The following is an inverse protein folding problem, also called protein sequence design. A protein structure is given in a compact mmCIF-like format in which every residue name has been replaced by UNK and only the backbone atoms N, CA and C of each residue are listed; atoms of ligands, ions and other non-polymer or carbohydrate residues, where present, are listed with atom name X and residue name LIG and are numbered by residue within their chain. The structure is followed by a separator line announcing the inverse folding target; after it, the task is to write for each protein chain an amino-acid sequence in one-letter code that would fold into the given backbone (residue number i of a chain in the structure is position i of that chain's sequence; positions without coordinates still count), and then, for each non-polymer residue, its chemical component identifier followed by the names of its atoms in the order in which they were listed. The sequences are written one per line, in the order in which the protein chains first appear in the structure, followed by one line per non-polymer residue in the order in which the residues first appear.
data_IF_495781402565
#
_entry.id   IF_495781402565
#
_cell.length_a   1.000
_cell.length_b   1.000
_cell.length_c   1.000
_cell.angle_alpha   90.00
_cell.angle_beta   90.00
_cell.angle_gamma   90.00
#
_symmetry.space_group_name_H-M   'P 1'
#
loop_
_entity.id
_entity.type
_entity.pdbx_description
1 polymer ?
#
# COMPACT_ATOMS: atom_id res chain seq x y z
N UNK A 1 -14.78 2.42 9.76
CA UNK A 1 -13.96 2.75 10.22
C UNK A 1 -14.03 4.28 9.79
N UNK A 2 -13.59 5.38 10.53
CA UNK A 2 -13.44 6.90 10.04
C UNK A 2 -12.78 6.80 9.09
N UNK A 3 -13.23 7.09 7.30
CA UNK A 3 -12.51 7.15 6.74
C UNK A 3 -11.43 8.42 6.75
N UNK A 4 -10.36 8.44 6.31
CA UNK A 4 -9.28 9.03 6.39
C UNK A 4 -8.91 10.43 5.84
N UNK A 5 -10.53 10.64 5.72
CA UNK A 5 -11.30 12.52 5.29
C UNK A 5 -10.62 13.81 6.18
N UNK A 6 -9.99 14.50 5.23
CA UNK A 6 -9.57 15.68 6.68
C UNK A 6 -11.03 16.59 6.42
N UNK A 7 -11.18 17.36 7.56
CA UNK A 7 -12.46 17.91 7.63
C UNK A 7 -12.54 19.05 6.91
N UNK A 8 -11.49 19.74 6.26
CA UNK A 8 -11.95 21.06 5.31
C UNK A 8 -12.32 19.90 3.53
N UNK A 9 -12.38 18.77 3.48
CA UNK A 9 -12.64 17.93 2.55
C UNK A 9 -14.40 17.48 2.57
N UNK A 10 -14.60 17.42 4.25
CA UNK A 10 -16.02 16.78 4.98
C UNK A 10 -15.49 17.23 6.39
N UNK A 11 -16.51 18.49 6.86
CA UNK A 11 -16.56 19.07 7.91
C UNK A 11 -17.23 18.07 8.15
N UNK A 12 -18.53 17.11 8.02
CA UNK A 12 -19.15 16.05 9.06
C UNK A 12 -18.46 15.21 9.37
N UNK A 13 -17.00 14.33 9.42
CA UNK A 13 -16.14 14.26 9.84
C UNK A 13 -16.09 14.59 11.83
N UNK A 14 -16.27 15.98 11.85
CA UNK A 14 -15.85 16.57 13.09
C UNK A 14 -17.00 16.34 14.12
N UNK A 15 -18.30 15.31 13.78
CA UNK A 15 -19.31 15.54 14.43
C UNK A 15 -19.51 14.11 14.61
N UNK A 16 -19.25 13.26 13.19
CA UNK A 16 -19.21 11.75 13.33
C UNK A 16 -18.70 10.96 14.32
N UNK A 17 -17.61 11.07 15.07
CA UNK A 17 -16.99 11.08 15.82
C UNK A 17 -16.27 12.10 17.04
N UNK A 18 -17.37 11.99 17.79
CA UNK A 18 -17.27 13.01 18.88
C UNK A 18 -16.50 12.72 20.15
N UNK A 19 -16.15 11.35 20.43
CA UNK A 19 -15.86 10.80 21.70
C UNK A 19 -14.15 10.71 21.33
N UNK A 20 -13.52 10.85 20.02
CA UNK A 20 -11.98 10.36 19.83
C UNK A 20 -11.21 12.07 19.31
N UNK A 21 -11.53 12.95 20.38
CA UNK A 21 -10.39 14.26 20.08
C UNK A 21 -9.03 14.44 20.65
N UNK A 22 -8.60 13.19 21.80
CA UNK A 22 -7.53 13.06 21.93
C UNK A 22 -6.49 12.49 20.93
N UNK A 23 -5.34 12.48 20.33
CA UNK A 23 -4.63 12.04 19.34
C UNK A 23 -3.76 10.90 20.30
N UNK A 24 -3.82 9.44 19.55
CA UNK A 24 -3.33 8.88 19.66
C UNK A 24 -1.96 8.40 18.80
N UNK A 25 -1.38 7.43 19.08
CA UNK A 25 -0.08 6.93 18.03
C UNK A 25 -0.69 5.39 17.21
N UNK A 26 -2.33 4.99 17.49
CA UNK A 26 -2.76 4.14 16.88
C UNK A 26 -3.40 4.64 15.48
N UNK A 27 -4.00 5.98 15.30
CA UNK A 27 -4.55 6.87 14.49
C UNK A 27 -3.39 7.29 13.61
N UNK A 28 -4.17 7.90 12.23
CA UNK A 28 -3.68 8.19 11.20
C UNK A 28 -3.24 9.45 11.31
N UNK A 29 -2.08 9.91 10.30
CA UNK A 29 -1.56 11.80 11.16
C UNK A 29 -2.86 12.52 10.26
N UNK A 30 -3.57 12.65 9.44
CA UNK A 30 -5.24 13.08 9.19
C UNK A 30 -6.28 13.17 10.25
N UNK A 31 -5.73 11.75 10.96
CA UNK A 31 -7.04 12.17 12.13
C UNK A 31 -6.32 12.32 13.60
N UNK A 32 -4.74 12.01 13.56
CA UNK A 32 -4.70 12.70 14.75
C UNK A 32 -5.06 14.45 14.30
N UNK A 33 -4.95 15.05 13.01
CA UNK A 33 -4.96 16.37 12.76
C UNK A 33 -6.76 16.86 12.62
N UNK A 34 -7.18 15.71 12.88
CA UNK A 34 -8.84 16.37 13.40
C UNK A 34 -9.13 15.85 14.27
N UNK A 35 -8.52 15.16 15.51
CA UNK A 35 -8.60 14.81 16.30
C UNK A 35 -8.19 16.04 17.46
N UNK A 36 -7.22 16.87 16.85
CA UNK A 36 -6.69 17.86 17.21
C UNK A 36 -7.44 18.66 17.14
N UNK A 37 -8.29 19.21 16.44
CA UNK A 37 -9.12 20.14 15.98
C UNK A 37 -10.81 19.87 16.45
N UNK A 38 -10.91 18.67 16.77
CA UNK A 38 -12.23 18.85 17.80
C UNK A 38 -11.87 19.13 19.17
N UNK A 39 -10.28 18.84 20.23
CA UNK A 39 -9.87 19.31 20.99
C UNK A 39 -9.55 21.10 21.18
N UNK A 40 -9.69 21.56 20.08
CA UNK A 40 -9.46 23.13 20.10
C UNK A 40 -10.74 23.56 20.12
N UNK A 41 -11.98 22.75 19.21
CA UNK A 41 -13.46 23.43 19.28
C UNK A 41 -13.82 22.85 21.01
N UNK A 42 -13.52 21.85 21.67
CA UNK A 42 -13.90 21.55 22.90
C UNK A 42 -13.48 22.42 23.85
N UNK A 43 -12.07 22.92 23.36
CA UNK A 43 -11.96 23.71 24.28
C UNK A 43 -12.57 25.48 24.24
N UNK A 44 -12.83 25.64 22.97
CA UNK A 44 -13.48 26.95 22.41
C UNK A 44 -14.69 27.37 23.42
N UNK A 45 -15.47 25.68 23.34
CA UNK A 45 -17.00 25.82 23.90
C UNK A 45 -16.89 25.78 25.20
N UNK A 46 -16.00 25.39 26.02
CA UNK A 46 -15.44 25.18 27.18
C UNK A 46 -15.24 26.69 27.59
N UNK A 47 -14.32 27.50 27.10
CA UNK A 47 -13.84 29.05 27.23
C UNK A 47 -15.27 29.90 27.06
N UNK A 48 -16.16 29.54 26.12
CA UNK A 48 -17.56 30.27 25.92
C UNK A 48 -18.54 29.95 27.11
N UNK A 49 -18.68 29.01 27.40
CA UNK A 49 -19.67 28.46 29.07
C UNK A 49 -19.03 28.87 29.99
N UNK A 50 -17.69 29.13 29.65
CA UNK A 50 -17.59 29.54 31.30
C UNK A 50 -17.49 31.38 31.24
N UNK A 51 -17.30 31.92 30.34
CA UNK A 51 -17.81 33.31 29.97
C UNK A 51 -16.68 34.05 29.95
N UNK A 52 -15.20 33.30 30.13
CA UNK A 52 -13.75 33.98 29.99
C UNK A 52 -12.68 34.12 28.53
N UNK A 53 -13.88 34.14 27.43
CA UNK A 53 -13.38 34.14 26.08
C UNK A 53 -12.87 35.50 25.70
N UNK A 54 -11.83 36.02 25.70
CA UNK A 54 -11.56 37.08 25.71
C UNK A 54 -10.84 37.43 24.25
N UNK A 55 -10.75 38.46 23.48
CA UNK A 55 -10.67 39.08 22.50
C UNK A 55 -8.53 38.22 21.91
N UNK A 56 -8.09 37.78 23.08
CA UNK A 56 -6.55 36.92 22.83
C UNK A 56 -7.05 35.79 22.71
N UNK A 57 -7.94 34.81 23.55
CA UNK A 57 -8.17 33.53 23.33
C UNK A 57 -8.94 33.23 22.02
N UNK A 58 -9.51 34.49 21.40
CA UNK A 58 -10.33 34.08 20.28
C UNK A 58 -9.05 34.09 19.41
N UNK A 59 -8.40 35.43 19.28
CA UNK A 59 -7.06 35.19 18.05
C UNK A 59 -6.23 33.67 18.12
N UNK A 60 -5.81 33.54 19.96
CA UNK A 60 -5.17 32.48 19.70
C UNK A 60 -5.67 31.07 19.17
N UNK A 61 -7.40 31.09 19.50
CA UNK A 61 -7.66 29.23 18.42
C UNK A 61 -7.76 29.72 17.19
N UNK A 62 -8.05 30.93 16.57
CA UNK A 62 -7.88 30.79 15.08
C UNK A 62 -6.22 30.42 14.45
N UNK A 63 -5.53 31.51 15.13
CA UNK A 63 -3.83 31.32 15.24
C UNK A 63 -3.61 29.25 14.88
N UNK A 64 -4.36 28.57 15.89
CA UNK A 64 -4.17 27.14 16.17
C UNK A 64 -4.70 26.34 14.93
N UNK A 65 -5.84 27.08 14.60
CA UNK A 65 -6.84 26.35 13.13
C UNK A 65 -5.68 26.77 12.15
N UNK A 66 -4.93 27.92 11.89
CA UNK A 66 -4.11 28.06 10.22
C UNK A 66 -3.37 27.24 10.63
N UNK A 67 -2.28 26.78 11.93
CA UNK A 67 -1.32 25.84 12.14
C UNK A 67 -1.66 24.60 11.55
N UNK A 68 -3.02 24.17 12.21
CA UNK A 68 -3.38 22.51 11.95
C UNK A 68 -3.33 22.24 10.18
N UNK A 69 -4.13 23.79 9.57
CA UNK A 69 -4.11 23.29 8.27
C UNK A 69 -3.20 23.70 7.16
N UNK A 70 -1.97 24.64 7.85
CA UNK A 70 -0.42 24.78 7.52
C UNK A 70 0.10 23.07 8.10
N UNK A 71 -0.28 22.37 8.80
CA UNK A 71 0.61 21.04 9.07
C UNK A 71 -0.33 19.88 8.18
N UNK A 72 -1.66 20.06 8.03
CA UNK A 72 -2.42 19.23 6.79
C UNK A 72 -1.52 18.79 5.50
N UNK A 73 -1.31 20.75 5.10
CA UNK A 73 -0.63 20.31 3.46
C UNK A 73 1.10 19.53 4.10
N UNK A 74 1.85 20.25 4.77
CA UNK A 74 2.92 19.96 5.07
C UNK A 74 2.70 18.28 5.33
N UNK A 75 1.77 17.45 5.60
CA UNK A 75 1.55 15.88 6.04
C UNK A 75 1.52 15.38 4.55
N UNK A 76 0.84 16.09 3.47
CA UNK A 76 0.63 15.92 2.07
C UNK A 76 2.26 15.78 1.03
N UNK A 77 2.67 16.77 1.41
CA UNK A 77 4.21 16.43 1.08
C UNK A 77 4.93 15.87 1.29
N UNK A 78 5.25 15.55 2.70
CA UNK A 78 5.64 14.58 3.63
C UNK A 78 5.84 12.77 3.21
N UNK A 79 6.73 12.64 2.19
CA UNK A 79 6.78 11.02 1.48
C UNK A 79 7.26 10.13 2.72
N UNK A 80 8.25 10.16 3.01
CA UNK A 80 9.16 9.90 3.93
C UNK A 80 8.03 9.56 5.07
N UNK A 81 7.58 10.13 6.16
CA UNK A 81 6.92 10.23 7.03
C UNK A 81 5.08 9.85 6.67
N UNK A 82 5.01 9.65 5.56
CA UNK A 82 3.85 8.30 5.31
C UNK A 82 3.98 7.24 5.32
N UNK A 83 5.66 6.80 4.88
CA UNK A 83 5.67 5.42 4.69
C UNK A 83 5.86 5.29 6.29
N UNK A 84 6.66 6.14 6.99
CA UNK A 84 6.70 5.93 8.78
C UNK A 84 5.78 5.31 9.28
N UNK A 85 4.16 6.08 9.20
CA UNK A 85 2.87 5.74 9.86
C UNK A 85 2.32 4.19 9.16
N UNK A 86 2.50 4.55 8.13
CA UNK A 86 2.32 3.11 7.25
C UNK A 86 2.79 1.64 8.05
N UNK A 87 4.04 2.15 7.87
CA UNK A 87 4.58 0.84 8.60
C UNK A 87 4.35 0.80 10.35
N UNK A 88 4.24 1.75 10.81
CA UNK A 88 3.58 1.60 12.51
C UNK A 88 2.10 1.15 12.33
N UNK A 89 1.17 0.94 11.53
CA UNK A 89 -0.09 0.60 11.29
C UNK A 89 0.51 -1.07 11.22
N UNK A 90 0.66 -0.98 10.29
CA UNK A 90 1.08 -2.66 9.66
C UNK A 90 1.84 -3.00 10.76
N UNK A 91 2.56 -2.57 11.82
CA UNK A 91 2.98 -3.64 12.98
C UNK A 91 1.52 -3.96 14.44
N UNK A 92 1.44 -2.86 14.41
CA UNK A 92 -0.29 -2.71 15.11
C UNK A 92 -0.87 -4.14 14.46
N UNK A 93 -1.45 -4.03 13.25
CA UNK A 93 -2.13 -4.97 12.62
C UNK A 93 -1.66 -6.42 12.71
N UNK A 94 -0.40 -6.44 12.11
CA UNK A 94 0.25 -7.94 12.62
C UNK A 94 0.20 -8.39 13.64
N UNK A 95 0.43 -7.49 14.49
CA UNK A 95 -0.17 -7.67 16.27
C UNK A 95 -1.23 -8.28 16.44
N UNK A 96 -2.32 -8.25 15.60
CA UNK A 96 -4.00 -8.33 15.71
C UNK A 96 -4.25 -9.67 15.09
N UNK A 97 -3.26 -10.12 13.33
CA UNK A 97 -4.09 -10.62 12.65
C UNK A 97 -3.08 -11.47 12.44
N UNK A 98 -2.83 -12.85 13.26
CA UNK A 98 -2.52 -14.03 13.13
C UNK A 98 -2.87 -14.85 11.85
N UNK A 99 -4.41 -14.21 11.28
CA UNK A 99 -5.28 -15.17 10.55
C UNK A 99 -5.89 -14.01 9.53
N UNK A 100 -5.57 -13.49 8.54
CA UNK A 100 -5.40 -13.19 7.23
C UNK A 100 -4.97 -13.68 5.80
N UNK A 101 -5.69 -14.65 5.33
CA UNK A 101 -5.65 -15.11 4.12
C UNK A 101 -5.52 -14.42 2.86
N UNK A 102 -4.69 -14.70 2.03
CA UNK A 102 -4.23 -13.80 0.56
C UNK A 102 -5.26 -13.06 -0.01
N UNK A 103 -5.22 -11.91 -0.33
CA UNK A 103 -6.17 -11.26 -1.04
C UNK A 103 -6.16 -12.01 -2.91
N UNK A 104 -7.44 -12.40 -3.15
CA UNK A 104 -7.29 -12.65 -4.83
C UNK A 104 -8.21 -11.99 -5.45
N UNK A 105 -7.30 -11.51 -6.74
CA UNK A 105 -7.84 -10.35 -7.68
C UNK A 105 -8.64 -11.13 -8.57
N UNK A 106 -10.02 -10.69 -8.93
CA UNK A 106 -10.46 -11.35 -9.89
C UNK A 106 -11.07 -10.08 -10.62
N UNK A 107 -11.07 -10.90 -12.01
CA UNK A 107 -11.94 -10.31 -13.04
C UNK A 107 -13.44 -10.15 -13.35
N UNK A 108 -14.12 -8.47 -13.35
CA UNK A 108 -15.46 -7.85 -13.64
C UNK A 108 -15.86 -7.17 -14.69
N UNK A 109 -17.37 -6.99 -14.56
CA UNK A 109 -17.97 -6.13 -16.19
C UNK A 109 -19.15 -5.68 -15.03
N UNK A 110 -19.83 -4.47 -16.15
CA UNK A 110 -21.09 -3.62 -15.30
C UNK A 110 -22.00 -4.23 -16.30
N UNK A 111 -23.27 -4.68 -15.78
CA UNK A 111 -24.35 -4.70 -16.48
C UNK A 111 -25.30 -4.05 -17.12
N UNK A 112 -26.46 -4.48 -18.10
CA UNK A 112 -27.31 -2.87 -18.30
C UNK A 112 -27.71 -2.09 -17.60
N UNK A 113 -28.03 -2.24 -15.72
CA UNK A 113 -28.53 -2.28 -15.07
C UNK A 113 -27.48 -1.41 -14.24
N UNK A 114 -26.24 -1.21 -14.26
CA UNK A 114 -25.45 -0.60 -13.56
C UNK A 114 -24.65 -1.28 -12.53
N UNK A 115 -24.63 -1.92 -12.55
CA UNK A 115 -24.56 -3.04 -11.38
C UNK A 115 -22.81 -3.50 -11.96
N UNK A 116 -21.89 -3.60 -10.83
CA UNK A 116 -20.58 -4.34 -10.98
C UNK A 116 -21.24 -5.71 -10.87
N UNK A 117 -20.52 -6.90 -11.71
CA UNK A 117 -20.37 -8.09 -11.29
C UNK A 117 -18.94 -8.64 -11.45
N UNK A 118 -18.35 -9.19 -10.20
CA UNK A 118 -16.76 -9.82 -9.38
C UNK A 118 -17.24 -11.30 -9.76
N UNK A 119 -15.81 -11.96 -9.64
CA UNK A 119 -15.61 -14.03 -10.66
C UNK A 119 -16.81 -14.28 -8.73
N UNK A 120 -16.65 -15.73 -8.95
CA UNK A 120 -16.42 -16.42 -10.02
C UNK A 120 -17.82 -16.93 -10.86
N UNK A 121 -17.71 -16.54 -11.93
CA UNK A 121 -19.07 -17.29 -12.70
C UNK A 121 -20.14 -16.61 -12.37
N UNK A 122 -20.17 -15.14 -12.30
CA UNK A 122 -21.45 -14.16 -12.33
C UNK A 122 -22.28 -15.01 -11.27
N UNK A 123 -22.54 -15.59 -10.51
CA UNK A 123 -23.79 -16.05 -9.91
C UNK A 123 -23.91 -16.10 -9.04
N UNK A 124 -24.97 -15.98 -7.88
CA UNK A 124 -26.02 -15.38 -6.99
C UNK A 124 -25.49 -15.08 -5.71
N UNK A 125 -24.44 -15.37 -5.08
CA UNK A 125 -24.72 -15.56 -3.38
C UNK A 125 -23.59 -13.78 -3.64
N UNK A 126 -23.90 -12.94 -2.68
CA UNK A 126 -23.27 -11.82 -2.45
C UNK A 126 -21.97 -12.23 -1.31
N UNK A 127 -20.85 -12.56 -2.02
CA UNK A 127 -19.25 -11.85 -1.29
C UNK A 127 -19.85 -10.41 -0.41
N UNK A 128 -19.86 -10.75 0.94
CA UNK A 128 -19.40 -10.35 1.54
C UNK A 128 -18.30 -9.23 0.72
N UNK A 129 -18.38 -8.44 0.46
CA UNK A 129 -17.50 -7.59 -0.64
C UNK A 129 -16.68 -6.70 0.93
N UNK A 130 -15.70 -6.95 1.62
CA UNK A 130 -14.83 -6.64 2.12
C UNK A 130 -14.47 -5.35 2.12
N UNK A 131 -14.93 -4.27 2.44
CA UNK A 131 -14.68 -2.79 2.18
C UNK A 131 -12.60 -2.91 2.46
N UNK A 132 -12.57 -2.78 0.79
CA UNK A 132 -10.75 -2.71 0.91
C UNK A 132 -10.61 -1.31 1.60
N UNK A 133 -9.81 -1.34 2.61
CA UNK A 133 -9.38 0.01 3.40
C UNK A 133 -7.71 1.17 2.33
N UNK A 134 -7.98 0.38 1.22
CA UNK A 134 -7.03 1.05 0.49
C UNK A 134 -7.57 0.86 -0.51
N UNK A 135 -7.03 2.22 -1.74
CA UNK A 135 -7.75 2.31 -3.09
C UNK A 135 -6.25 1.39 -3.91
N UNK A 136 -6.78 0.92 -4.94
CA UNK A 136 -5.49 0.21 -6.53
C UNK A 136 -4.25 1.11 -6.66
N UNK A 137 -4.70 2.22 -6.31
CA UNK A 137 -3.20 2.90 -6.20
C UNK A 137 -2.40 3.43 -4.86
N UNK A 138 -2.95 2.94 -4.03
CA UNK A 138 -2.45 3.35 -3.15
C UNK A 138 -1.88 1.25 -2.14
N UNK A 139 -2.79 0.45 -2.83
CA UNK A 139 -2.20 -0.91 -2.80
C UNK A 139 -0.78 -1.22 -3.59
N UNK A 140 -0.86 -0.68 -5.23
CA UNK A 140 0.33 -0.70 -6.03
C UNK A 140 1.45 0.40 -5.13
N UNK A 141 1.14 1.67 -5.07
CA UNK A 141 2.46 2.03 -3.96
C UNK A 141 2.69 1.11 -3.23
N UNK A 142 1.49 0.79 -2.48
CA UNK A 142 2.28 -0.35 -0.88
C UNK A 142 3.35 -1.41 -1.32
N UNK A 143 2.61 -2.67 -2.41
CA UNK A 143 3.83 -3.42 -3.29
C UNK A 143 4.96 -2.39 -3.27
N UNK A 144 5.02 -1.44 -4.13
CA UNK A 144 6.23 -0.99 -4.87
C UNK A 144 7.03 -0.14 -3.17
N UNK A 145 6.69 -0.06 -1.89
CA UNK A 145 7.34 0.34 -0.78
C UNK A 145 7.94 -0.75 -0.27
N UNK A 146 7.08 -2.14 -0.25
CA UNK A 146 7.78 -3.50 0.27
C UNK A 146 8.88 -4.06 0.00
N UNK A 147 9.34 -3.71 -1.40
CA UNK A 147 10.58 -4.24 -2.11
C UNK A 147 11.80 -3.49 -1.86
N UNK A 148 12.94 -4.55 -1.70
CA UNK A 148 14.33 -4.29 -1.88
C UNK A 148 14.34 -3.10 -2.65
N UNK A 149 15.11 -2.13 -3.00
CA UNK A 149 15.56 -1.29 -3.59
C UNK A 149 17.31 -1.29 -4.23
N UNK A 150 17.58 -0.69 -5.35
CA UNK A 150 18.70 -0.55 -5.51
C UNK A 150 19.72 0.58 -4.41
N UNK A 151 20.78 -0.62 -3.87
CA UNK A 151 21.61 0.09 -3.10
C UNK A 151 23.19 -0.14 -3.92
N UNK A 152 24.27 0.95 -3.12
CA UNK A 152 25.44 1.21 -3.83
C UNK A 152 26.49 -0.58 -3.09
N UNK A 153 25.69 -1.01 -2.74
CA UNK A 153 26.14 -2.04 -2.43
C UNK A 153 25.71 -3.62 -2.91
N UNK A 154 24.84 -2.97 -3.87
CA UNK A 154 23.48 -4.09 -4.39
C UNK A 154 22.82 -3.72 -5.32
N UNK A 155 23.23 -3.31 -6.16
CA UNK A 155 22.69 -1.94 -7.60
C UNK A 155 21.12 -2.92 -7.78
N UNK A 156 21.64 -4.36 -8.14
CA UNK A 156 20.59 -5.18 -8.80
C UNK A 156 19.71 -5.81 -7.62
N UNK A 157 19.89 -5.31 -6.59
CA UNK A 157 18.57 -5.93 -5.71
C UNK A 157 18.73 -7.36 -6.04
N UNK A 158 19.75 -8.01 -6.31
CA UNK A 158 19.91 -9.41 -5.96
C UNK A 158 20.01 -10.27 -5.00
N UNK A 159 19.47 -11.16 -4.33
CA UNK A 159 19.61 -12.29 -3.21
C UNK A 159 20.86 -12.21 -2.91
N UNK A 160 21.63 -11.27 -1.60
CA UNK A 160 23.25 -11.64 -0.78
C UNK A 160 23.23 -13.18 -0.19
N UNK A 161 24.51 -13.73 0.22
CA UNK A 161 24.17 -14.57 1.52
C UNK A 161 23.84 -14.37 2.53
N UNK A 162 23.70 -13.33 2.88
CA UNK A 162 22.74 -12.38 4.03
C UNK A 162 21.46 -13.06 4.10
N UNK A 163 20.73 -13.05 2.77
CA UNK A 163 19.36 -13.32 2.90
C UNK A 163 18.78 -14.80 2.58
N UNK A 164 20.21 -15.99 3.33
CA UNK A 164 19.87 -17.01 3.34
C UNK A 164 19.60 -17.59 5.18
N UNK A 165 18.84 -18.34 5.23
CA UNK A 165 17.89 -18.22 6.60
C UNK A 165 17.52 -17.63 6.97
N UNK A 166 17.24 -16.47 6.61
CA UNK A 166 16.42 -15.15 7.04
C UNK A 166 14.52 -15.43 7.06
N UNK A 167 14.26 -15.45 7.93
CA UNK A 167 12.63 -15.21 7.61
C UNK A 167 12.10 -14.02 7.31
N UNK A 168 11.72 -13.86 6.00
CA UNK A 168 10.72 -12.53 5.91
C UNK A 168 11.99 -11.39 4.84
N UNK A 169 12.82 -11.75 4.00
CA UNK A 169 13.45 -10.54 3.49
C UNK A 169 12.46 -10.28 2.42
N UNK A 170 13.11 -8.97 2.27
CA UNK A 170 12.46 -8.34 1.39
C UNK A 170 12.41 -8.45 -0.44
N UNK A 171 11.47 -9.09 -1.24
CA UNK A 171 11.34 -9.46 -2.86
C UNK A 171 12.06 -8.25 -3.22
N UNK A 172 13.01 -8.72 -4.37
CA UNK A 172 13.34 -7.17 -5.01
C UNK A 172 12.42 -6.86 -5.88
N UNK A 173 12.44 -5.22 -6.01
CA UNK A 173 11.42 -4.67 -6.56
C UNK A 173 11.59 -4.56 -8.26
N UNK A 174 10.81 -4.10 -9.01
CA UNK A 174 10.69 -4.67 -10.21
C UNK A 174 11.53 -3.54 -11.23
N UNK A 175 12.06 -4.27 -11.43
CA UNK A 175 13.06 -3.86 -12.65
C UNK A 175 13.02 -2.71 -14.12
N UNK A 176 11.30 -3.18 -14.18
CA UNK A 176 10.78 -2.55 -15.20
C UNK A 176 10.28 -0.71 -14.81
N UNK A 177 10.24 -0.73 -13.52
CA UNK A 177 9.66 0.38 -12.74
C UNK A 177 10.92 1.34 -13.49
N UNK A 178 10.04 2.41 -14.00
CA UNK A 178 11.23 3.78 -14.40
C UNK A 178 12.15 4.39 -13.51
N UNK A 179 11.37 4.56 -12.04
CA UNK A 179 12.09 4.68 -11.14
C UNK A 179 13.12 4.28 -10.50
N UNK A 180 13.08 2.32 -10.68
CA UNK A 180 14.25 1.68 -10.05
C UNK A 180 14.98 1.75 -10.92
N UNK A 181 14.62 1.52 -11.70
CA UNK A 181 15.54 1.28 -13.47
C UNK A 181 16.91 2.79 -13.09
N UNK A 182 16.59 4.02 -12.80
CA UNK A 182 17.37 5.32 -12.84
C UNK A 182 17.93 4.51 -11.18
N UNK A 183 17.18 4.25 -10.60
CA UNK A 183 18.14 4.44 -9.22
C UNK A 183 18.71 3.11 -9.17
N UNK A 184 19.17 1.99 -10.02
CA UNK A 184 19.69 1.23 -10.61
C UNK A 184 20.87 1.70 -11.13
N UNK A 185 20.92 2.50 -12.07
CA UNK A 185 21.96 2.95 -12.87
C UNK A 185 22.36 4.08 -12.21
N UNK A 186 22.19 4.75 -11.44
CA UNK A 186 22.82 5.38 -10.22
C UNK A 186 23.87 4.78 -9.45
N UNK A 187 23.04 3.41 -8.44
CA UNK A 187 23.91 3.52 -7.53
C UNK A 187 25.26 2.34 -8.83
N UNK A 188 24.74 1.48 -9.51
CA UNK A 188 25.77 0.65 -10.52
C UNK A 188 26.89 1.71 -10.85
N UNK A 189 26.95 2.66 -11.53
CA UNK A 189 27.65 4.16 -11.74
C UNK A 189 28.23 4.52 -10.79
N UNK A 190 28.18 4.55 -9.48
CA UNK A 190 28.37 5.28 -8.09
C UNK A 190 30.00 5.63 -7.76
N UNK A 191 30.75 4.17 -8.40
CA UNK A 191 32.09 3.62 -8.12
C UNK A 191 32.67 3.85 -9.41
N UNK A 192 32.28 3.80 -10.91
CA UNK A 192 32.65 3.23 -12.07
C UNK A 192 33.11 4.35 -13.09
N UNK A 193 34.55 4.40 -12.89
CA UNK A 193 35.10 5.07 -14.06
C UNK A 193 34.94 5.15 -15.62
N UNK A 194 34.36 6.40 -16.17
CA UNK A 194 33.63 5.56 -17.49
C UNK A 194 34.36 6.60 -18.20
N UNK A 195 34.59 6.12 -19.91
CA UNK A 195 35.03 6.36 -21.03
C UNK A 195 34.13 7.81 -21.66
N UNK A 196 34.79 8.94 -21.70
CA UNK A 196 34.11 10.04 -22.16
C UNK A 196 33.48 9.86 -23.89
N UNK A 197 34.24 9.10 -24.59
CA UNK A 197 33.54 8.66 -25.32
C UNK A 197 32.54 7.30 -25.77
N UNK A 198 32.37 6.41 -24.35
CA UNK A 198 31.04 5.35 -24.42
C UNK A 198 29.67 6.42 -24.34
N UNK A 199 29.42 6.75 -25.56
CA UNK A 199 28.08 7.30 -25.75
C UNK A 199 26.88 6.70 -24.73
N UNK A 200 26.91 5.27 -25.44
CA UNK A 200 26.05 4.31 -24.91
C UNK A 200 26.32 3.49 -23.94
N UNK A 201 27.00 3.63 -22.87
CA UNK A 201 27.95 2.73 -21.67
C UNK A 201 27.80 1.38 -21.83
N UNK A 202 27.80 1.21 -23.48
CA UNK A 202 28.47 -0.46 -24.06
C UNK A 202 29.79 -1.52 -23.28
N UNK A 203 30.72 -0.05 -22.90
CA UNK A 203 31.93 -0.55 -22.85
C UNK A 203 32.21 -1.30 -21.15
N UNK A 204 31.19 -1.25 -20.60
CA UNK A 204 31.32 -1.39 -19.21
C UNK A 204 30.45 -2.24 -18.94
N UNK A 205 30.02 -3.25 -19.50
CA UNK A 205 29.95 -4.53 -19.21
C UNK A 205 28.39 -4.48 -19.02
N UNK A 206 27.73 -3.42 -18.78
CA UNK A 206 26.31 -3.51 -17.89
C UNK A 206 25.60 -4.80 -18.00
N UNK A 207 25.47 -5.40 -19.60
CA UNK A 207 24.61 -6.51 -20.07
C UNK A 207 24.77 -7.96 -18.89
N UNK A 208 26.33 -7.49 -18.63
CA UNK A 208 26.38 -9.06 -17.98
C UNK A 208 26.01 -8.83 -16.27
N UNK A 209 25.82 -8.19 -16.05
CA UNK A 209 25.23 -7.73 -14.42
C UNK A 209 23.26 -7.39 -15.13
N UNK A 210 22.46 -8.35 -14.42
CA UNK A 210 21.26 -8.77 -14.78
C UNK A 210 20.70 -8.86 -13.28
N UNK A 211 19.34 -8.51 -13.16
CA UNK A 211 18.62 -9.24 -11.95
C UNK A 211 18.45 -10.41 -12.07
N UNK A 212 18.04 -11.28 -11.09
CA UNK A 212 17.63 -12.56 -10.99
C UNK A 212 16.32 -12.96 -11.08
N UNK A 213 15.93 -13.62 -11.57
CA UNK A 213 14.00 -14.04 -11.79
C UNK A 213 13.91 -14.44 -10.51
N UNK A 214 14.47 -14.78 -9.29
CA UNK A 214 14.08 -14.64 -7.90
C UNK A 214 13.53 -14.24 -7.06
N UNK A 215 12.00 -14.44 -6.49
CA UNK A 215 11.91 -13.21 -5.86
C UNK A 215 12.10 -13.55 -4.01
N UNK A 216 12.14 -14.34 -3.94
CA UNK A 216 12.81 -14.51 -2.40
C UNK A 216 13.49 -15.90 -2.29
N UNK A 217 14.48 -15.97 -1.29
CA UNK A 217 15.13 -17.39 -0.51
C UNK A 217 14.47 -17.69 0.51
N UNK A 218 14.22 -18.73 0.45
CA UNK A 218 13.57 -19.91 -0.74
C UNK A 218 12.69 -19.45 -1.73
N UNK A 219 12.89 -19.65 -3.01
CA UNK A 219 11.87 -19.31 -3.83
C UNK A 219 10.58 -19.54 -4.19
N UNK A 220 9.60 -18.58 -4.42
CA UNK A 220 8.48 -19.03 -3.90
C UNK A 220 7.91 -20.37 -5.34
N UNK A 221 8.03 -21.44 -4.94
CA UNK A 221 7.50 -22.57 -5.05
C UNK A 221 5.85 -22.41 -5.53
N UNK A 222 5.16 -22.28 -4.69
CA UNK A 222 4.13 -22.80 -4.39
C UNK A 222 3.12 -20.89 -5.60
N UNK A 223 3.56 -19.82 -5.72
CA UNK A 223 3.33 -19.03 -6.58
C UNK A 223 3.32 -19.40 -8.43
N UNK A 224 4.54 -20.32 -8.52
CA UNK A 224 5.12 -20.75 -9.32
C UNK A 224 4.41 -21.98 -9.83
N UNK A 225 3.66 -22.89 -8.64
CA UNK A 225 2.78 -23.91 -8.75
C UNK A 225 1.27 -23.52 -9.54
N UNK A 226 1.07 -22.40 -8.54
CA UNK A 226 -0.04 -21.65 -9.33
C UNK A 226 -0.43 -21.16 -10.52
N UNK A 227 0.53 -20.51 -11.12
CA UNK A 227 0.84 -20.01 -12.17
C UNK A 227 0.82 -21.06 -13.41
N UNK A 228 1.89 -22.35 -13.02
CA UNK A 228 1.58 -23.04 -14.07
C UNK A 228 0.39 -24.17 -13.95
N UNK A 229 -0.20 -24.01 -13.06
CA UNK A 229 -1.41 -25.31 -12.31
C UNK A 229 -2.69 -24.72 -11.84
N UNK A 230 -2.40 -23.62 -11.32
CA UNK A 230 -3.73 -22.98 -10.58
C UNK A 230 -4.51 -22.69 -11.88
N UNK A 231 -5.60 -23.77 -11.70
CA UNK A 231 -6.83 -23.62 -13.13
C UNK A 231 -8.21 -23.28 -11.96
N UNK A 232 -8.77 -22.45 -12.50
CA UNK A 232 -10.12 -22.53 -11.63
C UNK A 232 -11.22 -23.74 -11.02
N UNK A 233 -12.13 -23.81 -10.97
CA UNK A 233 -12.92 -24.58 -10.20
C UNK A 233 -12.92 -25.80 -11.36
N UNK A 234 -12.70 -26.49 -11.10
CA UNK A 234 -12.74 -27.82 -11.62
C UNK A 234 -14.41 -28.58 -12.03
N UNK A 235 -14.53 -29.22 -12.91
CA UNK A 235 -15.80 -30.34 -13.29
C UNK A 235 -15.56 -31.08 -11.79
N UNK A 236 -14.77 -31.42 -11.27
CA UNK A 236 -14.90 -32.60 -9.81
C UNK A 236 -15.47 -32.02 -8.54
N UNK A 237 -14.47 -30.32 -9.05
CA UNK A 237 -15.58 -29.22 -7.49
C UNK A 237 -16.72 -28.61 -7.52
N UNK A 238 -17.05 -28.90 -9.00
CA UNK A 238 -18.43 -27.77 -9.21
C UNK A 238 -18.83 -28.31 -10.58
N UNK A 239 -20.68 -28.47 -10.08
CA UNK A 239 -20.91 -29.22 -11.30
C UNK A 239 -21.71 -27.90 -12.37
N UNK A 240 -21.48 -26.78 -12.20
CA UNK A 240 -21.57 -25.53 -13.00
C UNK A 240 -20.35 -25.50 -13.95
N UNK A 241 -19.22 -25.92 -13.41
CA UNK A 241 -17.72 -25.58 -14.10
C UNK A 241 -17.80 -26.85 -15.24
N UNK A 242 -18.74 -27.67 -15.52
CA UNK A 242 -18.71 -28.16 -16.20
C UNK A 242 -19.27 -27.82 -18.00
N UNK A 243 -17.96 -28.32 -18.48
CA UNK A 243 -18.40 -27.96 -20.23
C UNK A 243 -18.48 -29.21 -20.87
N UNK A 244 -19.47 -28.95 -22.13
CA UNK A 244 -20.11 -30.22 -22.77
C UNK A 244 -19.23 -31.55 -23.73
N UNK A 245 -17.61 -30.49 -24.13
CA UNK A 245 -16.51 -31.02 -23.71
C UNK A 245 -15.62 -31.07 -23.41
N UNK A 246 -14.69 -32.08 -23.13
CA UNK A 246 -13.60 -32.26 -22.26
C UNK A 246 -12.73 -31.37 -23.01
N UNK A 247 -11.79 -30.45 -22.73
CA UNK A 247 -11.03 -29.90 -22.30
C UNK A 247 -10.31 -29.29 -21.06
N UNK A 248 -9.34 -29.54 -20.85
CA UNK A 248 -7.89 -29.11 -21.01
C UNK A 248 -7.09 -30.33 -20.92
N UNK A 249 -6.65 -31.11 -21.54
CA UNK A 249 -5.99 -32.77 -21.20
C UNK A 249 -6.54 -32.78 -20.18
N UNK A 250 -7.29 -34.41 -20.04
CA UNK A 250 -7.41 -35.29 -19.27
C UNK A 250 -6.26 -35.95 -18.82
N UNK A 251 -5.60 -35.51 -17.74
CA UNK A 251 -3.99 -36.28 -16.85
C UNK A 251 -5.06 -37.30 -15.68
N UNK A 252 -5.19 -38.57 -16.31
CA UNK A 252 -5.27 -39.29 -15.33
C UNK A 252 -3.97 -39.53 -14.11
N UNK A 253 -4.45 -39.43 -12.99
CA UNK A 253 -3.98 -39.94 -12.01
C UNK A 253 -5.36 -40.04 -10.90
#
# INVERSE_FOLDING_TARGET
MTTDIFWLNNPTVLLTDYTSFFPTTVMSRVQQLNALTRLILYFAILMSVTGKMSDNWVKGIIIALIVIIMLYYLSIYDKDGKVKEFNRHKNVENMSNLDTMPIEVESGYYDTEGNLRIGKFYSHEQNRNKELEYTLSEYEEFRKNKCRKPTADNPFMNPTLADFNTENDPIACNGDDEDIKEQRDIAFNQNLFRDLNDLFDVKNAERQFATVPINSVPNDQEAFAKWCYGTGLTCKEDSFACQPRNTYRSGTS
#
